data_IF_942547220652
#
_entry.id   IF_942547220652
#
_cell.length_a   1.000
_cell.length_b   1.000
_cell.length_c   1.000
_cell.angle_alpha   90.00
_cell.angle_beta   90.00
_cell.angle_gamma   90.00
#
_symmetry.space_group_name_H-M   'P 1'
#
loop_
_entity.id
_entity.type
_entity.pdbx_description
1 polymer ?
#
# COMPACT_ATOMS: atom_id res chain seq x y z
N UNK A 1 -0.86 -12.46 -17.33
CA UNK A 1 -1.90 -12.33 -16.27
C UNK A 1 -2.21 -14.25 -15.92
N UNK A 2 -2.51 -14.87 -17.17
CA UNK A 2 -3.21 -16.21 -17.32
C UNK A 2 -1.54 -17.30 -16.71
N UNK A 3 -0.66 -16.92 -17.06
CA UNK A 3 0.16 -17.45 -16.84
C UNK A 3 0.84 -17.41 -15.65
N UNK A 4 0.84 -16.32 -15.01
CA UNK A 4 1.82 -15.69 -13.58
C UNK A 4 0.57 -16.49 -12.38
N UNK A 5 -0.56 -15.94 -12.77
CA UNK A 5 -1.66 -16.58 -11.76
C UNK A 5 -1.85 -17.35 -11.81
N UNK A 6 -2.20 -18.16 -12.65
CA UNK A 6 -2.93 -19.73 -12.91
C UNK A 6 -1.82 -20.37 -12.48
N UNK A 7 -0.44 -20.33 -12.42
CA UNK A 7 0.50 -21.51 -11.89
C UNK A 7 0.85 -21.27 -10.64
N UNK A 8 1.31 -19.97 -10.11
CA UNK A 8 1.54 -19.76 -8.65
C UNK A 8 0.49 -19.31 -7.66
N UNK A 9 -0.08 -18.20 -8.50
CA UNK A 9 -1.25 -17.86 -6.84
C UNK A 9 -2.64 -17.59 -8.12
N UNK A 10 -3.12 -18.67 -8.14
CA UNK A 10 -4.49 -18.57 -9.11
C UNK A 10 -5.86 -17.04 -8.35
N UNK A 11 -5.71 -16.39 -9.62
CA UNK A 11 -6.94 -15.32 -8.98
C UNK A 11 -8.41 -15.98 -8.59
N UNK A 12 -8.45 -15.99 -7.71
CA UNK A 12 -9.56 -16.43 -7.36
C UNK A 12 -11.15 -15.51 -7.42
N UNK A 13 -12.29 -15.74 -7.70
CA UNK A 13 -13.20 -15.31 -7.82
C UNK A 13 -14.24 -15.73 -6.68
N UNK A 14 -14.33 -14.15 -6.29
CA UNK A 14 -15.98 -14.29 -5.18
C UNK A 14 -16.93 -14.33 -5.93
N UNK A 15 -16.87 -13.53 -6.91
CA UNK A 15 -18.14 -13.35 -7.21
C UNK A 15 -17.89 -13.78 -8.81
N UNK A 16 -19.46 -13.97 -9.90
CA UNK A 16 -19.20 -14.33 -11.62
C UNK A 16 -18.26 -15.20 -11.60
N UNK A 17 -17.48 -14.55 -12.86
CA UNK A 17 -16.92 -15.28 -14.03
C UNK A 17 -15.55 -14.59 -14.77
N UNK A 18 -14.86 -15.56 -15.09
CA UNK A 18 -13.88 -14.56 -15.78
C UNK A 18 -14.45 -14.31 -17.11
N UNK A 19 -13.49 -13.14 -17.82
CA UNK A 19 -13.79 -12.34 -19.15
C UNK A 19 -13.50 -13.85 -19.68
N UNK A 20 -14.40 -13.87 -20.99
CA UNK A 20 -14.57 -14.83 -22.04
C UNK A 20 -13.08 -14.73 -22.91
N UNK A 21 -12.09 -15.37 -23.35
CA UNK A 21 -10.75 -15.01 -24.03
C UNK A 21 -10.92 -14.66 -25.67
N UNK A 22 -12.70 -15.02 -25.80
CA UNK A 22 -12.96 -14.70 -26.97
C UNK A 22 -13.61 -13.18 -27.68
N UNK A 23 -13.69 -13.21 -28.96
CA UNK A 23 -14.29 -11.92 -29.65
C UNK A 23 -16.16 -11.54 -28.74
N UNK A 24 -16.48 -12.52 -28.07
CA UNK A 24 -17.93 -12.75 -27.76
C UNK A 24 -17.89 -11.89 -26.38
N UNK A 25 -16.79 -12.21 -25.66
CA UNK A 25 -16.82 -11.38 -23.99
C UNK A 25 -15.84 -10.40 -24.16
N UNK A 26 -15.57 -9.53 -25.57
CA UNK A 26 -14.55 -8.29 -25.95
C UNK A 26 -14.77 -7.17 -24.47
N UNK A 27 -15.96 -6.75 -24.30
CA UNK A 27 -16.36 -5.93 -23.67
C UNK A 27 -16.65 -6.23 -21.62
N UNK A 28 -16.14 -7.51 -21.65
CA UNK A 28 -16.41 -7.96 -20.48
C UNK A 28 -14.92 -7.03 -19.36
N UNK A 29 -14.87 -7.36 -18.11
CA UNK A 29 -14.59 -6.62 -17.21
C UNK A 29 -14.25 -7.41 -15.91
N UNK A 30 -13.72 -8.13 -14.91
CA UNK A 30 -13.63 -8.67 -13.76
C UNK A 30 -12.74 -7.46 -12.76
N UNK A 31 -13.12 -6.93 -11.80
CA UNK A 31 -12.77 -5.98 -10.91
C UNK A 31 -11.90 -6.88 -9.72
N UNK A 32 -10.92 -5.93 -9.30
CA UNK A 32 -10.18 -6.41 -8.28
C UNK A 32 -11.38 -6.03 -7.02
N UNK A 33 -11.00 -6.39 -5.92
CA UNK A 33 -11.94 -6.64 -4.37
C UNK A 33 -12.04 -4.79 -4.26
N UNK A 34 -10.87 -4.32 -3.79
CA UNK A 34 -10.96 -3.01 -3.97
C UNK A 34 -11.58 -1.73 -4.13
N UNK A 35 -11.80 -2.21 -5.94
CA UNK A 35 -12.24 -0.73 -7.29
C UNK A 35 -13.91 -1.39 -6.85
N UNK A 36 -14.27 -2.72 -6.80
CA UNK A 36 -15.75 -3.20 -6.60
C UNK A 36 -16.56 -2.50 -5.45
N UNK A 37 -15.47 -2.38 -4.31
CA UNK A 37 -16.42 -1.90 -3.39
C UNK A 37 -15.98 -0.50 -2.97
N UNK A 38 -15.16 0.06 -3.25
CA UNK A 38 -14.81 2.05 -3.28
C UNK A 38 -15.70 2.44 -4.69
N UNK A 39 -16.06 2.10 -5.37
CA UNK A 39 -16.78 2.61 -6.72
C UNK A 39 -18.50 1.99 -6.38
N UNK A 40 -18.91 0.98 -5.56
CA UNK A 40 -19.66 0.29 -5.36
C UNK A 40 -20.70 -0.74 -6.73
N UNK A 41 -19.46 -0.89 -7.18
CA UNK A 41 -19.68 -1.50 -8.57
C UNK A 41 -20.25 -3.22 -8.46
N UNK A 42 -21.44 -3.53 -9.10
CA UNK A 42 -21.87 -5.01 -9.08
C UNK A 42 -21.75 -5.79 -10.51
N UNK A 43 -21.87 -7.03 -10.38
CA UNK A 43 -22.01 -7.70 -11.60
C UNK A 43 -22.92 -7.10 -12.05
N UNK A 44 -23.14 -8.02 -13.43
CA UNK A 44 -23.98 -7.15 -14.52
C UNK A 44 -23.92 -5.78 -15.14
N UNK A 45 -23.36 -5.12 -14.18
CA UNK A 45 -23.46 -3.26 -14.20
C UNK A 45 -22.34 -3.27 -15.65
N UNK A 46 -22.63 -1.56 -16.42
CA UNK A 46 -21.85 -0.99 -17.20
C UNK A 46 -20.90 -0.04 -16.71
N UNK A 47 -19.65 -0.13 -16.67
CA UNK A 47 -18.38 0.47 -16.43
C UNK A 47 -18.07 1.37 -18.01
N UNK A 48 -17.27 2.04 -17.95
CA UNK A 48 -16.73 3.04 -18.88
C UNK A 48 -15.05 3.32 -18.23
N UNK A 49 -14.49 3.41 -19.06
CA UNK A 49 -13.01 3.30 -18.57
C UNK A 49 -12.43 4.63 -19.55
N UNK A 50 -11.72 5.50 -18.40
CA UNK A 50 -11.54 6.81 -18.83
C UNK A 50 -9.28 6.63 -18.96
N UNK A 51 -9.05 6.69 -19.90
CA UNK A 51 -7.61 7.24 -19.23
C UNK A 51 -6.85 8.92 -19.21
N UNK A 52 -6.02 9.20 -18.29
CA UNK A 52 -5.43 10.27 -18.18
C UNK A 52 -5.70 10.38 -16.57
N UNK A 53 -4.93 11.69 -15.91
CA UNK A 53 -5.05 11.75 -14.28
C UNK A 53 -6.16 12.61 -14.48
N UNK A 54 -6.98 12.23 -13.59
CA UNK A 54 -8.13 13.27 -13.00
C UNK A 54 -8.80 14.67 -13.73
N UNK A 55 -9.61 14.41 -14.39
CA UNK A 55 -10.19 15.64 -15.13
C UNK A 55 -10.68 16.85 -14.69
N UNK A 56 -9.84 17.46 -14.27
CA UNK A 56 -9.35 19.07 -14.39
C UNK A 56 -10.23 19.48 -15.36
N UNK A 57 -11.13 20.99 -15.00
CA UNK A 57 -12.32 21.43 -16.15
C UNK A 57 -11.01 21.91 -16.90
N UNK A 58 -10.84 21.18 -18.36
CA UNK A 58 -10.00 21.33 -19.71
C UNK A 58 -8.69 20.18 -20.10
N UNK A 59 -9.10 19.36 -19.02
CA UNK A 59 -7.61 18.04 -19.75
C UNK A 59 -8.70 17.72 -20.47
N UNK A 60 -7.52 17.00 -21.40
CA UNK A 60 -8.52 15.61 -22.65
C UNK A 60 -8.66 14.66 -21.49
N UNK A 61 -9.55 14.40 -20.85
CA UNK A 61 -9.83 13.11 -19.91
C UNK A 61 -10.80 12.24 -20.70
N UNK A 62 -10.40 11.89 -22.20
CA UNK A 62 -11.18 10.95 -22.93
C UNK A 62 -11.85 10.05 -22.39
N UNK A 63 -12.93 10.19 -22.19
CA UNK A 63 -13.99 8.46 -21.95
C UNK A 63 -14.42 7.84 -22.74
N UNK A 64 -13.99 6.76 -22.76
CA UNK A 64 -14.77 5.86 -23.61
C UNK A 64 -16.04 5.66 -23.57
N UNK A 65 -17.10 6.47 -23.73
CA UNK A 65 -18.30 6.24 -23.05
C UNK A 65 -19.57 5.26 -24.14
N UNK A 66 -18.78 5.17 -25.19
CA UNK A 66 -19.27 4.85 -26.58
C UNK A 66 -18.83 2.88 -26.49
N UNK A 67 -18.32 2.75 -25.49
CA UNK A 67 -17.83 1.59 -25.38
C UNK A 67 -17.77 1.13 -24.16
N UNK A 68 -18.47 0.80 -23.13
CA UNK A 68 -18.41 0.39 -21.90
C UNK A 68 -18.58 -0.96 -21.81
N UNK A 69 -18.05 -1.26 -20.72
CA UNK A 69 -17.39 -2.74 -20.28
C UNK A 69 -18.73 -3.27 -19.42
N UNK A 70 -19.02 -4.93 -19.52
CA UNK A 70 -19.66 -5.15 -18.92
C UNK A 70 -18.81 -5.92 -17.29
N UNK A 71 -19.02 -5.93 -16.07
CA UNK A 71 -18.72 -6.61 -15.21
C UNK A 71 -19.21 -8.12 -14.99
N UNK A 72 -18.55 -8.61 -15.55
CA UNK A 72 -18.54 -10.20 -15.05
C UNK A 72 -18.37 -10.67 -13.88
N UNK A 73 -17.24 -10.16 -13.50
CA UNK A 73 -16.91 -10.90 -12.05
C UNK A 73 -15.98 -9.95 -11.17
N UNK A 74 -16.07 -10.66 -9.50
CA UNK A 74 -15.31 -9.89 -8.96
C UNK A 74 -14.53 -10.63 -8.15
N UNK A 75 -12.92 -10.07 -8.03
CA UNK A 75 -11.60 -10.70 -7.74
C UNK A 75 -12.21 -10.96 -5.86
N UNK A 76 -11.59 -11.91 -5.31
CA UNK A 76 -11.78 -12.23 -4.14
C UNK A 76 -10.08 -11.26 -3.65
N UNK A 77 -9.95 -10.99 -2.25
CA UNK A 77 -9.29 -9.80 -1.80
C UNK A 77 -8.07 -10.70 -2.25
N UNK A 78 -6.91 -9.84 -2.68
CA UNK A 78 -5.22 -10.48 -2.84
C UNK A 78 -4.52 -10.10 -1.78
N UNK A 79 -4.46 -8.87 -1.07
CA UNK A 79 -3.80 -7.91 -0.77
C UNK A 79 -2.69 -7.22 -1.35
N UNK A 80 -2.71 -7.65 -2.67
CA UNK A 80 -1.79 -7.12 -3.55
C UNK A 80 -2.36 -6.17 -4.83
N UNK A 81 -1.82 -4.84 -5.53
CA UNK A 81 -2.45 -3.89 -6.64
C UNK A 81 -3.27 -4.56 -7.59
N UNK A 82 -3.15 -5.93 -7.33
CA UNK A 82 -4.89 -6.71 -8.49
C UNK A 82 -5.91 -6.33 -8.00
N UNK A 83 -6.15 -5.69 -6.25
CA UNK A 83 -7.22 -5.36 -5.93
C UNK A 83 -7.77 -4.25 -6.01
N UNK A 84 -6.82 -3.23 -6.49
CA UNK A 84 -7.21 -1.84 -7.20
C UNK A 84 -7.22 -2.10 -8.50
N UNK A 85 -7.44 -3.12 -9.37
CA UNK A 85 -7.35 -3.25 -11.04
C UNK A 85 -8.13 -3.89 -11.62
N UNK A 86 -8.68 -3.15 -12.81
CA UNK A 86 -9.86 -3.62 -13.54
C UNK A 86 -8.95 -4.55 -14.85
N UNK A 87 -9.34 -5.47 -14.80
CA UNK A 87 -9.12 -6.64 -15.62
C UNK A 87 -9.88 -6.41 -16.94
N UNK A 88 -9.23 -6.43 -18.25
CA UNK A 88 -10.43 -6.60 -19.59
C UNK A 88 -9.30 -7.23 -20.14
N UNK A 89 -9.21 -7.72 -21.43
CA UNK A 89 -8.94 -8.53 -22.43
C UNK A 89 -8.08 -7.63 -23.34
N UNK A 90 -6.97 -7.75 -24.34
CA UNK A 90 -5.80 -6.78 -24.37
C UNK A 90 -6.78 -6.60 -26.15
N UNK A 91 -7.62 -7.69 -26.58
CA UNK A 91 -7.99 -7.25 -27.70
C UNK A 91 -9.28 -6.20 -27.25
N UNK A 92 -10.03 -6.11 -26.37
CA UNK A 92 -10.84 -4.95 -25.61
C UNK A 92 -10.14 -3.46 -25.60
N UNK A 93 -8.81 -3.49 -25.08
CA UNK A 93 -7.97 -2.39 -25.55
C UNK A 93 -7.69 -1.77 -26.55
N UNK A 94 -7.06 -3.11 -27.53
CA UNK A 94 -7.26 -2.45 -29.29
C UNK A 94 -8.92 -1.85 -29.68
N UNK A 95 -9.79 -2.51 -29.14
CA UNK A 95 -11.21 -2.05 -29.61
C UNK A 95 -11.34 -1.01 -29.33
N UNK A 96 -11.18 -0.17 -28.08
CA UNK A 96 -11.54 0.39 -27.41
C UNK A 96 -11.11 2.14 -28.04
N UNK A 97 -9.98 1.93 -28.82
CA UNK A 97 -9.19 2.81 -29.71
C UNK A 97 -9.16 2.96 -31.01
N UNK A 98 -9.69 1.89 -32.03
CA UNK A 98 -9.83 2.31 -32.90
C UNK A 98 -10.18 3.17 -33.64
N UNK A 99 -10.91 4.40 -33.28
CA UNK A 99 -11.20 5.45 -33.98
C UNK A 99 -10.85 6.44 -32.95
N UNK A 100 -9.52 6.01 -32.72
CA UNK A 100 -8.22 6.55 -31.74
C UNK A 100 -7.27 7.14 -32.45
N UNK A 101 -6.49 8.39 -32.75
CA UNK A 101 -5.08 8.06 -33.42
C UNK A 101 -4.11 9.59 -32.26
N UNK A 102 -2.95 9.45 -31.66
CA UNK A 102 -2.61 9.96 -31.03
C UNK A 102 -3.01 10.12 -29.88
N UNK A 103 -3.40 9.33 -29.22
CA UNK A 103 -4.10 9.36 -27.67
C UNK A 103 -5.75 10.48 -28.16
N UNK A 104 -6.34 10.77 -28.53
CA UNK A 104 -7.49 11.37 -28.96
C UNK A 104 -8.43 10.77 -29.52
N UNK A 105 -9.53 10.68 -29.82
CA UNK A 105 -10.53 10.37 -30.51
C UNK A 105 -10.37 11.19 -31.75
N UNK A 106 -10.40 10.52 -32.99
CA UNK A 106 -10.61 11.16 -34.24
C UNK A 106 -11.99 11.69 -34.50
N UNK A 107 -12.11 12.99 -34.61
CA UNK A 107 -13.01 14.05 -35.55
C UNK A 107 -14.16 12.70 -36.47
N UNK A 108 -15.29 12.83 -36.23
CA UNK A 108 -16.39 12.46 -37.65
C UNK A 108 -15.80 11.01 -37.61
N UNK A 109 -15.32 10.23 -36.70
CA UNK A 109 -15.06 8.51 -37.07
C UNK A 109 -15.61 8.07 -35.50
N UNK A 110 -16.24 7.24 -35.76
CA UNK A 110 -17.13 6.44 -34.26
C UNK A 110 -17.32 5.10 -34.80
N UNK A 111 -16.74 3.86 -33.91
CA UNK A 111 -16.96 2.47 -34.36
C UNK A 111 -17.98 1.81 -33.31
N UNK A 112 -18.49 1.64 -33.76
CA UNK A 112 -19.78 0.97 -32.65
C UNK A 112 -19.34 -0.39 -32.46
N UNK A 113 -19.80 -1.03 -31.29
CA UNK A 113 -18.77 -2.13 -30.44
C UNK A 113 -19.01 -3.61 -31.42
N UNK A 114 -20.13 -3.46 -31.79
CA UNK A 114 -20.06 -4.17 -32.54
C UNK A 114 -19.49 -4.55 -33.61
N UNK A 115 -19.22 -3.52 -34.37
CA UNK A 115 -18.32 -3.40 -35.92
C UNK A 115 -16.63 -3.46 -35.19
N UNK A 116 -16.45 -3.01 -34.28
CA UNK A 116 -15.06 -3.44 -33.43
C UNK A 116 -14.68 -5.02 -33.85
N UNK A 117 -15.64 -5.94 -33.34
CA UNK A 117 -15.12 -7.22 -33.45
C UNK A 117 -14.68 -7.63 -35.10
N UNK A 118 -14.66 -6.62 -36.31
CA UNK A 118 -14.43 -7.24 -37.65
C UNK A 118 -13.23 -6.80 -37.53
N UNK A 119 -12.19 -5.99 -36.98
CA UNK A 119 -11.11 -5.55 -37.20
C UNK A 119 -10.02 -6.58 -36.67
N UNK A 120 -9.27 -6.40 -36.90
CA UNK A 120 -8.01 -7.52 -36.40
C UNK A 120 -7.37 -6.24 -34.92
N UNK A 121 -7.79 -7.47 -33.87
CA UNK A 121 -7.55 -6.51 -32.20
C UNK A 121 -6.59 -7.59 -31.71
N UNK A 122 -5.38 -7.98 -32.71
CA UNK A 122 -4.10 -8.10 -32.07
C UNK A 122 -3.30 -7.24 -31.42
N UNK A 123 -2.93 -7.34 -30.22
CA UNK A 123 -1.98 -6.00 -29.82
C UNK A 123 -0.94 -6.38 -30.32
N UNK A 124 -0.68 -4.51 -31.11
CA UNK A 124 0.59 -4.31 -31.31
C UNK A 124 1.72 -4.08 -30.54
N UNK A 125 1.26 -3.39 -29.21
CA UNK A 125 2.54 -3.28 -27.95
C UNK A 125 1.64 -3.51 -27.15
N UNK A 126 2.72 -3.61 -25.98
CA UNK A 126 2.37 -3.76 -24.51
C UNK A 126 2.94 -2.96 -23.61
N UNK A 127 2.74 -2.25 -22.87
CA UNK A 127 3.52 -1.78 -21.98
C UNK A 127 4.70 -2.48 -20.74
N UNK A 128 3.72 -3.62 -20.29
CA UNK A 128 4.57 -4.19 -19.90
C UNK A 128 4.21 -6.27 -19.72
N UNK A 129 5.67 -7.06 -19.39
CA UNK A 129 5.36 -7.82 -19.57
C UNK A 129 5.72 -8.43 -18.29
N UNK A 130 4.85 -9.71 -17.87
CA UNK A 130 5.10 -10.40 -16.24
C UNK A 130 5.62 -11.63 -16.83
N UNK A 131 7.17 -11.92 -16.11
CA UNK A 131 7.64 -13.12 -16.68
C UNK A 131 8.00 -14.04 -16.01
N UNK A 132 7.51 -15.21 -15.67
CA UNK A 132 7.89 -16.38 -14.55
C UNK A 132 8.93 -16.86 -15.37
N UNK A 133 10.00 -17.23 -14.47
CA UNK A 133 11.29 -17.94 -14.75
C UNK A 133 11.19 -18.99 -13.94
N UNK A 134 11.44 -19.79 -14.57
CA UNK A 134 11.52 -21.54 -13.77
C UNK A 134 12.95 -21.72 -12.63
N UNK A 135 13.53 -20.69 -12.54
CA UNK A 135 14.96 -20.70 -11.89
C UNK A 135 14.88 -19.02 -11.24
N UNK A 136 15.28 -18.98 -9.93
CA UNK A 136 16.02 -18.10 -9.36
C UNK A 136 16.99 -17.68 -10.36
N UNK A 137 18.19 -18.60 -10.37
CA UNK A 137 19.09 -18.48 -11.16
C UNK A 137 19.26 -17.85 -12.23
N UNK A 138 18.56 -17.63 -12.87
CA UNK A 138 17.50 -16.91 -14.40
C UNK A 138 17.22 -15.43 -14.41
N UNK A 139 17.38 -15.63 -12.99
CA UNK A 139 16.86 -14.00 -12.78
C UNK A 139 17.96 -12.55 -13.43
N UNK A 140 19.48 -13.38 -12.91
CA UNK A 140 19.94 -12.18 -13.51
C UNK A 140 20.38 -12.31 -14.70
N UNK A 141 20.24 -13.65 -15.55
CA UNK A 141 20.79 -13.94 -16.88
C UNK A 141 19.70 -12.92 -17.83
N UNK A 142 18.34 -12.88 -17.30
CA UNK A 142 17.06 -12.90 -18.19
C UNK A 142 17.10 -11.00 -17.93
N UNK A 143 17.71 -10.68 -17.18
CA UNK A 143 18.03 -9.34 -16.43
C UNK A 143 18.51 -8.67 -17.69
N UNK A 144 20.14 -9.41 -17.70
CA UNK A 144 21.59 -9.09 -18.42
C UNK A 144 21.12 -9.02 -19.79
N UNK A 145 20.15 -10.18 -20.37
CA UNK A 145 19.67 -10.32 -21.42
C UNK A 145 18.89 -8.72 -22.04
N UNK A 146 18.01 -8.51 -21.85
CA UNK A 146 16.88 -7.67 -21.52
C UNK A 146 17.71 -6.13 -21.79
N UNK A 147 18.76 -6.34 -20.70
CA UNK A 147 19.29 -4.94 -21.10
C UNK A 147 20.20 -4.49 -21.47
N UNK A 148 20.67 -5.95 -22.76
CA UNK A 148 21.72 -5.82 -23.50
C UNK A 148 20.82 -5.60 -25.24
N UNK A 149 19.64 -5.59 -25.43
CA UNK A 149 18.48 -5.88 -26.39
C UNK A 149 18.63 -5.09 -26.99
N UNK A 150 19.25 -5.04 -27.77
CA UNK A 150 19.17 -3.63 -29.07
C UNK A 150 18.05 -3.32 -30.38
N UNK A 151 16.98 -4.37 -29.83
CA UNK A 151 15.56 -3.89 -30.78
C UNK A 151 14.90 -3.24 -30.44
N UNK A 152 14.70 -2.69 -28.98
CA UNK A 152 13.70 -2.02 -28.24
C UNK A 152 14.31 -1.47 -27.01
N UNK A 153 14.22 -0.67 -26.74
CA UNK A 153 14.66 0.02 -24.93
C UNK A 153 13.70 -0.86 -23.93
N UNK A 154 13.76 -1.96 -23.62
CA UNK A 154 13.49 -2.77 -22.61
C UNK A 154 14.10 -2.72 -21.50
N UNK A 155 13.28 -2.68 -20.29
CA UNK A 155 13.84 -2.71 -18.69
C UNK A 155 13.03 -3.36 -17.94
N UNK A 156 14.15 -4.57 -17.40
CA UNK A 156 13.66 -5.42 -16.60
C UNK A 156 13.58 -4.69 -15.21
N UNK A 157 12.44 -4.84 -14.81
CA UNK A 157 12.32 -4.77 -13.22
C UNK A 157 12.27 -5.99 -12.58
N UNK A 158 13.21 -6.14 -11.20
CA UNK A 158 12.55 -7.42 -10.10
C UNK A 158 11.97 -6.47 -8.75
N UNK A 159 11.21 -7.36 -8.91
CA UNK A 159 9.65 -6.88 -7.84
C UNK A 159 10.50 -6.34 -6.46
N UNK A 160 11.47 -7.55 -6.04
CA UNK A 160 11.81 -8.43 -5.50
C UNK A 160 13.22 -7.03 -4.43
N UNK A 161 13.58 -6.72 -5.80
CA UNK A 161 14.67 -5.73 -5.51
C UNK A 161 14.20 -4.57 -5.29
N UNK A 162 13.31 -4.12 -5.76
CA UNK A 162 12.57 -3.02 -6.16
C UNK A 162 11.63 -3.03 -4.37
N UNK A 163 11.74 -3.73 -4.06
CA UNK A 163 10.87 -3.61 -2.63
C UNK A 163 12.11 -3.43 -1.63
N UNK A 164 12.61 -4.10 -1.44
CA UNK A 164 14.06 -4.29 -0.87
C UNK A 164 14.47 -2.88 -0.85
N UNK A 165 15.02 -2.20 -1.77
CA UNK A 165 15.50 -0.72 -1.61
C UNK A 165 14.01 -0.28 -1.04
N UNK A 166 12.59 -0.33 -0.86
CA UNK A 166 11.95 0.31 -0.55
C UNK A 166 12.18 0.30 1.34
N UNK A 167 12.27 -1.22 1.58
CA UNK A 167 12.29 -1.56 2.90
C UNK A 167 13.78 -0.78 3.48
N UNK A 168 14.84 -0.78 3.30
CA UNK A 168 15.91 0.15 3.31
C UNK A 168 15.79 1.09 3.89
N UNK A 169 14.96 2.04 2.65
CA UNK A 169 14.02 3.35 3.19
C UNK A 169 13.47 3.37 4.44
N UNK A 170 12.46 2.41 4.62
CA UNK A 170 11.63 2.28 5.92
C UNK A 170 12.77 2.28 7.14
N UNK A 171 13.47 1.40 6.97
CA UNK A 171 14.72 1.00 7.95
C UNK A 171 15.56 2.29 8.52
N UNK A 172 16.09 2.99 7.37
CA UNK A 172 16.36 3.95 7.86
C UNK A 172 15.79 5.01 8.86
N UNK A 173 14.24 5.37 8.09
CA UNK A 173 13.46 6.18 9.49
C UNK A 173 13.17 5.43 10.79
N UNK A 174 12.86 4.01 10.40
CA UNK A 174 13.04 3.27 11.94
C UNK A 174 14.03 3.68 12.55
N UNK A 175 15.32 3.23 12.38
CA UNK A 175 16.31 3.74 12.72
C UNK A 175 16.64 5.05 13.04
N UNK A 176 16.15 5.62 12.56
CA UNK A 176 16.55 7.37 12.72
C UNK A 176 15.14 7.80 14.31
N UNK A 177 14.21 7.03 14.13
CA UNK A 177 13.10 7.42 15.38
C UNK A 177 13.84 6.40 16.70
N UNK A 178 14.07 5.42 16.11
CA UNK A 178 14.69 4.45 17.82
C UNK A 178 16.02 5.54 18.17
N UNK A 179 16.68 6.27 17.74
CA UNK A 179 17.54 6.85 17.90
C UNK A 179 17.34 7.95 18.95
N UNK A 180 16.61 8.97 17.93
CA UNK A 180 15.05 9.73 18.93
C UNK A 180 15.02 9.25 20.16
N UNK A 181 14.08 8.37 20.03
CA UNK A 181 13.62 7.63 21.12
C UNK A 181 14.54 7.75 22.45
N UNK A 182 15.73 7.02 22.18
CA UNK A 182 16.66 6.41 22.77
C UNK A 182 17.20 8.10 23.73
N UNK A 183 17.08 9.11 22.68
CA UNK A 183 17.27 10.18 23.18
C UNK A 183 16.68 10.60 24.35
N UNK A 184 15.32 10.74 24.13
CA UNK A 184 14.24 11.11 24.82
C UNK A 184 14.02 10.01 26.20
N UNK A 185 14.10 9.50 26.09
CA UNK A 185 14.61 8.24 27.46
C UNK A 185 15.75 8.67 28.24
N UNK A 186 16.62 9.29 27.79
CA UNK A 186 17.46 9.43 28.36
C UNK A 186 17.45 10.74 28.96
N UNK A 187 17.10 11.78 28.27
CA UNK A 187 16.28 12.91 28.72
C UNK A 187 15.44 12.75 30.27
N UNK A 188 14.32 12.06 29.79
CA UNK A 188 13.73 11.60 30.85
C UNK A 188 14.11 11.11 31.86
N UNK A 189 15.34 10.27 31.66
CA UNK A 189 15.86 9.58 33.07
C UNK A 189 16.73 10.59 33.68
N UNK A 190 17.33 11.49 32.79
CA UNK A 190 18.16 12.15 33.18
C UNK A 190 17.35 13.78 34.53
N UNK A 191 15.92 14.22 33.64
CA UNK A 191 14.78 14.65 34.22
C UNK A 191 14.40 14.12 35.67
N UNK A 192 13.79 12.96 35.53
CA UNK A 192 13.83 12.13 37.17
C UNK A 192 14.69 12.13 38.12
N UNK A 193 15.86 12.03 37.52
CA UNK A 193 17.35 11.99 38.38
C UNK A 193 17.08 13.28 39.22
N UNK A 194 17.23 14.38 38.24
CA UNK A 194 17.62 15.71 39.13
C UNK A 194 16.04 16.23 39.79
N UNK A 195 14.60 15.69 39.69
CA UNK A 195 13.54 15.62 40.60
C UNK A 195 14.08 15.07 41.54
N UNK A 196 14.22 13.75 41.95
CA UNK A 196 14.31 13.33 42.89
C UNK A 196 15.47 14.08 43.83
N UNK A 197 16.90 13.89 43.04
CA UNK A 197 17.57 14.93 43.95
C UNK A 197 17.21 16.38 45.04
N UNK A 198 16.32 17.11 43.57
CA UNK A 198 15.87 18.26 44.22
C UNK A 198 15.13 17.84 45.70
N UNK A 199 14.05 16.92 45.08
CA UNK A 199 13.69 16.46 46.12
C UNK A 199 14.17 16.33 47.58
N UNK A 200 15.25 15.66 47.76
CA UNK A 200 15.86 14.82 48.96
C UNK A 200 16.31 16.51 49.78
N UNK A 201 16.64 17.34 48.84
CA UNK A 201 17.02 18.21 49.43
C UNK A 201 15.66 19.12 50.43
N UNK A 202 14.56 18.91 50.19
CA UNK A 202 13.67 19.58 50.57
C UNK A 202 13.41 18.57 51.65
N UNK A 203 13.31 17.24 51.74
CA UNK A 203 12.89 16.30 52.47
C UNK A 203 14.32 16.31 53.54
N UNK A 204 15.38 16.73 53.60
CA UNK A 204 16.15 16.29 54.52
C UNK A 204 15.91 16.22 56.34
N UNK A 205 14.96 17.27 56.52
CA UNK A 205 14.57 17.09 57.91
C UNK A 205 13.18 15.73 57.95
N UNK A 206 12.70 15.47 57.22
CA UNK A 206 11.84 14.34 57.81
C UNK A 206 12.58 13.12 57.13
N UNK A 207 13.92 13.02 56.52
CA UNK A 207 14.69 11.88 56.45
C UNK A 207 15.94 11.87 57.95
N UNK A 208 15.82 13.10 58.33
CA UNK A 208 16.44 12.92 59.21
C UNK A 208 15.73 12.53 60.92
N UNK A 209 14.27 12.64 60.45
CA UNK A 209 13.08 12.75 61.87
C UNK A 209 13.61 10.39 61.79
N UNK A 210 13.00 10.41 60.14
CA UNK A 210 13.31 8.77 59.84
C UNK A 210 14.54 7.97 60.71
N UNK A 211 15.56 8.54 60.51
CA UNK A 211 17.00 7.80 61.05
C UNK A 211 16.97 8.28 62.39
N UNK A 212 16.23 9.33 62.95
CA UNK A 212 16.77 9.62 64.44
C UNK A 212 15.30 8.15 65.01
N UNK A 213 14.76 7.97 64.22
CA UNK A 213 13.40 7.04 64.89
C UNK A 213 14.25 5.19 64.84
N UNK A 214 15.12 5.25 63.98
CA UNK A 214 15.92 3.78 63.64
C UNK A 214 15.51 3.35 62.20
N UNK A 215 15.18 4.26 61.43
CA UNK A 215 15.61 4.07 59.91
C UNK A 215 16.66 3.81 58.98
N UNK A 216 17.31 2.68 58.59
CA UNK A 216 18.44 2.40 58.26
C UNK A 216 18.92 3.05 56.79
N UNK A 217 19.92 3.13 56.83
CA UNK A 217 20.04 3.38 54.93
C UNK A 217 19.38 2.74 54.35
N UNK A 218 19.29 1.53 54.37
CA UNK A 218 18.74 0.49 53.65
C UNK A 218 17.21 1.01 53.03
N UNK A 219 16.62 1.30 54.17
CA UNK A 219 15.15 1.64 54.50
C UNK A 219 14.66 3.12 53.18
N UNK A 220 15.59 4.10 53.67
CA UNK A 220 15.45 5.33 53.33
C UNK A 220 15.84 4.76 51.49
N UNK A 221 16.84 4.42 51.37
CA UNK A 221 17.07 4.27 49.86
C UNK A 221 15.89 2.83 49.11
N UNK A 222 15.23 1.99 49.94
CA UNK A 222 13.79 1.29 49.34
C UNK A 222 13.11 2.55 49.05
N UNK A 223 13.08 3.05 50.40
CA UNK A 223 11.69 4.33 50.37
C UNK A 223 11.54 5.49 48.79
N UNK A 224 12.55 5.82 48.79
CA UNK A 224 13.16 6.59 47.56
C UNK A 224 12.85 5.53 45.85
N UNK A 225 14.10 4.60 45.91
CA UNK A 225 13.48 3.92 45.18
C UNK A 225 12.35 3.15 44.54
N UNK A 226 11.33 2.88 45.31
CA UNK A 226 9.74 2.30 45.27
C UNK A 226 9.20 3.84 44.74
N UNK A 227 9.49 4.95 44.92
CA UNK A 227 9.10 6.24 44.60
C UNK A 227 9.31 6.62 43.60
N UNK A 228 10.82 6.88 42.60
CA UNK A 228 10.90 6.71 41.18
C UNK A 228 10.07 5.67 40.57
N UNK A 229 10.36 4.42 41.20
CA UNK A 229 9.69 3.19 40.14
C UNK A 229 7.90 3.62 40.18
N UNK A 230 7.28 4.01 40.96
CA UNK A 230 5.99 4.53 41.13
C UNK A 230 5.89 5.36 40.01
N UNK A 231 6.36 6.50 39.91
CA UNK A 231 6.35 7.50 39.27
C UNK A 231 6.71 6.82 37.66
N UNK A 232 7.87 6.72 37.32
CA UNK A 232 8.03 6.10 36.13
C UNK A 232 6.99 5.24 35.68
N UNK A 233 6.49 4.41 36.80
CA UNK A 233 5.18 3.09 35.85
C UNK A 233 4.06 4.22 36.04
N UNK A 234 3.91 4.94 36.67
CA UNK A 234 2.69 5.68 36.64
C UNK A 234 2.67 6.39 34.78
N UNK A 235 3.96 7.24 34.70
CA UNK A 235 4.27 7.83 33.59
C UNK A 235 4.17 6.68 32.26
N UNK A 236 4.80 5.80 32.28
CA UNK A 236 4.48 4.66 31.25
C UNK A 236 3.59 4.35 30.92
N UNK A 237 2.74 4.16 31.83
CA UNK A 237 1.38 3.88 31.75
C UNK A 237 0.45 4.47 31.31
N UNK A 238 0.50 5.82 31.71
CA UNK A 238 0.36 7.06 31.07
C UNK A 238 0.33 6.87 29.62
N UNK A 239 1.86 6.99 29.45
CA UNK A 239 2.33 6.98 27.60
C UNK A 239 1.57 5.85 27.00
N UNK A 240 2.14 4.29 26.82
CA UNK A 240 1.27 3.86 26.56
C UNK A 240 -0.46 3.81 26.25
N UNK A 241 -1.22 4.59 27.15
CA UNK A 241 -2.81 4.59 27.30
C UNK A 241 -2.87 5.82 26.00
N UNK A 242 -2.37 6.83 25.88
CA UNK A 242 -1.56 7.99 25.54
C UNK A 242 -1.81 7.26 23.67
N UNK A 243 -0.80 6.63 23.67
CA UNK A 243 -0.23 6.12 22.60
C UNK A 243 -1.33 5.28 21.92
N UNK A 244 -1.66 4.05 22.65
CA UNK A 244 -2.89 3.25 22.27
C UNK A 244 -4.23 4.13 21.99
N UNK A 245 -4.41 5.04 22.39
CA UNK A 245 -5.80 6.21 22.18
C UNK A 245 -5.59 6.95 20.70
N UNK A 246 -4.20 7.46 21.13
CA UNK A 246 -3.90 8.14 20.00
C UNK A 246 -4.31 7.33 18.52
N UNK A 247 -3.33 6.52 18.54
CA UNK A 247 -3.60 5.72 17.14
C UNK A 247 -4.87 4.92 16.83
N UNK A 248 -5.47 4.34 17.82
CA UNK A 248 -6.94 4.00 17.82
C UNK A 248 -7.82 4.86 16.87
N UNK A 249 -8.21 6.19 17.98
CA UNK A 249 -8.43 7.30 17.11
C UNK A 249 -7.99 7.86 15.39
N UNK A 250 -6.86 7.82 15.34
CA UNK A 250 -6.38 8.54 14.19
C UNK A 250 -6.67 6.97 13.16
N UNK A 251 -6.63 5.66 13.15
CA UNK A 251 -6.54 5.20 12.26
C UNK A 251 -7.76 4.55 11.42
N UNK A 252 -9.09 4.87 11.31
CA UNK A 252 -10.22 5.47 11.05
C UNK A 252 -9.78 6.45 9.64
N UNK A 253 -9.01 7.32 10.63
CA UNK A 253 -8.63 8.88 9.26
C UNK A 253 -7.95 8.01 8.13
N UNK A 254 -6.57 7.96 8.75
CA UNK A 254 -5.54 7.37 8.16
C UNK A 254 -6.18 6.09 7.27
N UNK A 255 -6.59 4.69 7.33
CA UNK A 255 -6.96 4.16 6.40
C UNK A 255 -8.00 4.55 5.41
N UNK A 256 -8.95 6.12 5.74
CA UNK A 256 -10.16 6.63 4.46
C UNK A 256 -8.96 7.73 3.99
N UNK A 257 -7.74 7.82 4.34
CA UNK A 257 -7.26 8.94 3.69
C UNK A 257 -5.91 8.41 2.96
N UNK A 258 -5.17 7.55 3.24
CA UNK A 258 -4.25 6.94 3.16
C UNK A 258 -4.28 5.13 2.79
N UNK A 259 -4.96 4.63 2.93
CA UNK A 259 -5.19 3.58 3.02
C UNK A 259 -4.66 2.24 3.49
N UNK A 260 -3.59 2.84 4.80
CA UNK A 260 -2.62 2.11 5.60
C UNK A 260 -3.41 1.82 6.64
N UNK A 261 -3.16 0.56 7.28
CA UNK A 261 -3.71 -0.08 8.32
C UNK A 261 -2.51 0.01 9.27
#
# INVERSE_FOLDING_TARGET
QRFLYGQRQPLVLAEGRAFAGTLDGLYEAVLGAEVAVALGYRLGQRITLTHGLEATPGSLAAEHADKPFTVVGVLARTGTPVDRTVHVSLQALEAIHLDWAGGAPMPGVTIAPEQARKFDLEPKQVTALLVGLKSRAAVFVVQRWVAQYEGEPLLAVLPGVALDELWQTVAMVERTLLAVSALVVLVGLAGLAATLLAGLNERRRELAILRALGAGPRDLFLMLTAEGVLVTAAGALLGVLLVTAGSGLAAPWLLERFGVV
#
